data_IF_258128218239
#
_entry.id   IF_258128218239
#
_cell.length_a   1.000
_cell.length_b   1.000
_cell.length_c   1.000
_cell.angle_alpha   90.00
_cell.angle_beta   90.00
_cell.angle_gamma   90.00
#
_symmetry.space_group_name_H-M   'P 1'
#
loop_
_entity.id
_entity.type
_entity.pdbx_description
1 polymer ?
#
# COMPACT_ATOMS: atom_id res chain seq x y z
N UNK A 1 0.98 -28.34 -17.92
CA UNK A 1 -0.44 -28.74 -17.13
C UNK A 1 -0.93 -27.33 -16.39
N UNK A 2 -2.08 -26.72 -16.48
CA UNK A 2 -2.70 -25.61 -15.66
C UNK A 2 -3.25 -26.57 -14.64
N UNK A 3 -3.22 -26.84 -13.15
CA UNK A 3 -4.31 -27.13 -12.35
C UNK A 3 -4.76 -26.11 -12.35
N UNK A 4 -6.38 -26.48 -12.68
CA UNK A 4 -7.69 -25.79 -12.32
C UNK A 4 -7.86 -25.32 -11.10
N UNK A 5 -7.29 -24.34 -10.36
CA UNK A 5 -7.61 -24.04 -8.74
C UNK A 5 -8.74 -23.89 -8.64
N UNK A 6 -9.75 -24.87 -7.62
CA UNK A 6 -11.25 -24.61 -7.35
C UNK A 6 -11.06 -24.16 -6.24
N UNK A 7 -11.81 -22.67 -5.81
CA UNK A 7 -11.77 -22.40 -4.51
C UNK A 7 -12.96 -23.26 -3.72
N UNK A 8 -12.31 -23.87 -2.72
CA UNK A 8 -13.41 -24.75 -1.74
C UNK A 8 -13.42 -23.88 -0.42
N UNK A 9 -12.75 -22.97 -0.05
CA UNK A 9 -12.54 -22.26 1.25
C UNK A 9 -13.21 -20.86 0.93
N UNK A 10 -13.45 -20.04 2.28
CA UNK A 10 -13.41 -18.36 2.22
C UNK A 10 -12.36 -17.94 2.13
N UNK A 11 -11.19 -18.17 2.46
CA UNK A 11 -9.36 -18.07 2.04
C UNK A 11 -9.15 -18.40 0.82
N UNK A 12 -9.90 -19.37 -0.02
CA UNK A 12 -9.70 -19.47 -1.74
C UNK A 12 -10.06 -18.12 -2.48
N UNK A 13 -11.03 -17.69 -1.78
CA UNK A 13 -11.94 -16.90 -3.08
C UNK A 13 -11.13 -15.66 -2.29
N UNK A 14 -10.44 -15.36 -1.02
CA UNK A 14 -9.79 -14.18 -0.78
C UNK A 14 -8.88 -13.91 -1.71
N UNK A 15 -7.69 -15.03 -1.44
CA UNK A 15 -6.66 -15.36 -2.36
C UNK A 15 -6.86 -15.15 -4.07
N UNK A 16 -8.26 -15.50 -4.58
CA UNK A 16 -8.24 -15.46 -6.03
C UNK A 16 -8.81 -13.89 -5.58
N UNK A 17 -9.18 -13.04 -4.97
CA UNK A 17 -9.52 -12.23 -4.91
C UNK A 17 -8.55 -10.89 -5.54
N UNK A 18 -7.12 -11.44 -4.32
CA UNK A 18 -6.01 -10.06 -4.25
C UNK A 18 -5.01 -11.36 -5.72
N UNK A 19 -5.51 -12.23 -6.30
CA UNK A 19 -4.59 -12.50 -7.61
C UNK A 19 -5.26 -12.21 -9.04
N UNK A 20 -6.70 -11.92 -8.85
CA UNK A 20 -7.53 -11.34 -9.68
C UNK A 20 -7.27 -9.34 -9.52
N UNK A 21 -7.11 -8.73 -8.40
CA UNK A 21 -6.97 -7.50 -8.26
C UNK A 21 -5.63 -7.30 -8.61
N UNK A 22 -4.28 -7.85 -8.52
CA UNK A 22 -3.16 -7.74 -9.70
C UNK A 22 -2.80 -7.86 -10.56
N UNK A 23 -3.81 -8.87 -11.41
CA UNK A 23 -3.88 -9.29 -12.58
C UNK A 23 -4.81 -7.91 -13.76
N UNK A 24 -5.61 -7.80 -12.81
CA UNK A 24 -6.78 -6.44 -13.42
C UNK A 24 -5.73 -4.98 -13.46
N UNK A 25 -5.33 -4.89 -12.05
CA UNK A 25 -5.15 -3.18 -11.81
C UNK A 25 -3.44 -3.04 -12.38
N UNK A 26 -2.63 -4.46 -12.83
CA UNK A 26 -1.47 -4.10 -13.64
C UNK A 26 -1.53 -3.99 -14.97
N UNK A 27 -2.71 -4.82 -15.69
CA UNK A 27 -2.97 -4.01 -17.00
C UNK A 27 -3.80 -2.63 -17.35
N UNK A 28 -4.24 -2.64 -16.52
CA UNK A 28 -5.15 -1.14 -16.34
C UNK A 28 -4.39 -0.08 -16.89
N UNK A 29 -4.35 1.31 -17.60
CA UNK A 29 -3.96 2.49 -17.47
C UNK A 29 -3.69 2.85 -16.43
N UNK A 30 -3.07 3.48 -15.77
CA UNK A 30 -3.01 4.18 -14.65
C UNK A 30 -3.69 5.23 -14.10
N UNK A 31 -4.94 6.14 -14.66
CA UNK A 31 -5.62 6.75 -15.03
C UNK A 31 -6.64 6.14 -14.63
N UNK A 32 -7.05 4.62 -15.23
CA UNK A 32 -8.23 4.28 -15.07
C UNK A 32 -7.98 3.51 -13.81
N UNK A 33 -7.17 2.82 -13.15
CA UNK A 33 -6.93 2.13 -11.98
C UNK A 33 -6.96 3.39 -10.84
N UNK A 34 -6.46 4.36 -10.80
CA UNK A 34 -6.92 5.26 -9.56
C UNK A 34 -8.25 5.64 -9.76
N UNK A 35 -8.97 6.11 -10.87
CA UNK A 35 -10.75 6.49 -10.64
C UNK A 35 -11.26 5.20 -10.12
N UNK A 36 -10.94 4.54 -10.55
CA UNK A 36 -11.93 2.74 -9.92
C UNK A 36 -11.33 2.90 -8.22
N UNK A 37 -10.32 3.31 -7.90
CA UNK A 37 -9.91 3.24 -6.24
C UNK A 37 -10.38 4.34 -6.33
N UNK A 38 -10.49 5.64 -6.53
CA UNK A 38 -11.39 6.59 -6.08
C UNK A 38 -13.12 6.71 -5.56
N UNK A 39 -13.30 6.05 -6.49
CA UNK A 39 -15.16 5.90 -6.56
C UNK A 39 -15.61 4.61 -5.69
N UNK A 40 -14.46 3.82 -5.65
CA UNK A 40 -14.61 2.92 -4.51
C UNK A 40 -14.40 3.39 -3.23
N UNK A 41 -13.41 4.37 -2.94
CA UNK A 41 -13.08 4.95 -1.66
C UNK A 41 -14.19 5.65 -1.35
N UNK A 42 -14.76 6.30 -2.49
CA UNK A 42 -15.92 7.34 -1.87
C UNK A 42 -17.12 6.42 -1.79
N UNK A 43 -17.28 5.38 -1.93
CA UNK A 43 -18.57 4.33 -1.68
C UNK A 43 -18.46 4.01 -0.88
N UNK A 44 -17.55 3.87 0.35
CA UNK A 44 -16.95 3.20 1.59
C UNK A 44 -16.81 4.14 2.66
N UNK A 45 -16.46 5.42 1.83
CA UNK A 45 -16.35 6.59 2.93
C UNK A 45 -18.02 6.79 3.25
N UNK A 46 -18.62 7.18 1.99
CA UNK A 46 -20.16 7.07 2.02
C UNK A 46 -21.06 6.26 3.56
N UNK A 47 -20.10 5.30 3.75
CA UNK A 47 -20.77 4.33 4.62
C UNK A 47 -20.31 4.67 6.16
N UNK A 48 -21.12 5.08 6.72
CA UNK A 48 -20.65 5.22 8.72
C UNK A 48 -20.25 4.32 9.27
N UNK A 49 -21.31 2.64 8.88
CA UNK A 49 -20.39 1.43 9.39
C UNK A 49 -19.15 1.28 8.66
N UNK A 50 -18.76 1.24 8.15
CA UNK A 50 -17.65 0.87 7.36
C UNK A 50 -16.39 1.89 7.48
N UNK A 51 -16.56 3.49 8.15
CA UNK A 51 -15.45 4.19 8.72
C UNK A 51 -15.57 4.53 9.83
N UNK A 52 -16.30 3.51 10.48
CA UNK A 52 -16.82 4.04 12.10
C UNK A 52 -14.94 3.82 13.01
N UNK A 53 -14.10 3.04 12.61
CA UNK A 53 -13.12 2.76 13.56
C UNK A 53 -12.50 4.06 13.03
N UNK A 54 -12.05 4.54 11.49
CA UNK A 54 -11.26 5.18 10.94
C UNK A 54 -11.93 6.98 11.73
N UNK A 55 -13.14 7.07 11.80
CA UNK A 55 -14.07 8.48 12.87
C UNK A 55 -13.13 8.29 13.70
N UNK A 56 -13.40 7.49 15.18
CA UNK A 56 -12.42 7.41 15.78
C UNK A 56 -11.18 7.48 15.88
N UNK A 57 -10.47 7.27 15.20
CA UNK A 57 -9.06 7.45 15.09
C UNK A 57 -8.60 9.01 14.76
N UNK A 58 -9.55 9.11 13.26
CA UNK A 58 -8.97 10.52 13.62
C UNK A 58 -9.99 11.82 14.25
N UNK A 59 -10.69 10.85 15.10
CA UNK A 59 -11.28 12.13 16.06
C UNK A 59 -10.07 12.28 17.39
N UNK A 60 -9.79 11.22 17.49
CA UNK A 60 -8.48 11.50 18.24
C UNK A 60 -7.03 12.08 18.21
N UNK A 61 -6.73 11.90 17.00
CA UNK A 61 -5.63 12.99 16.16
C UNK A 61 -6.47 14.10 16.32
N UNK A 62 -7.33 14.79 16.21
CA UNK A 62 -7.93 15.92 16.19
C UNK A 62 -8.26 16.80 17.62
N UNK A 63 -8.41 15.60 18.69
CA UNK A 63 -8.96 15.85 19.95
C UNK A 63 -9.99 16.65 19.63
N UNK A 64 -11.35 16.18 18.83
CA UNK A 64 -12.62 16.37 19.17
C UNK A 64 -13.71 15.22 19.31
N UNK A 65 -14.93 14.88 19.44
CA UNK A 65 -15.87 13.75 19.06
C UNK A 65 -15.80 13.47 17.72
N UNK A 66 -16.16 12.10 17.82
CA UNK A 66 -16.06 11.44 16.28
C UNK A 66 -17.38 12.17 15.39
N UNK A 67 -18.18 12.59 15.60
CA UNK A 67 -19.25 13.33 15.19
C UNK A 67 -18.90 14.27 14.54
N UNK A 68 -17.85 15.24 15.23
CA UNK A 68 -17.13 16.52 14.42
C UNK A 68 -16.27 16.31 13.57
N UNK A 69 -15.93 14.97 13.19
CA UNK A 69 -14.68 14.51 12.46
C UNK A 69 -15.14 14.92 11.14
N UNK A 70 -14.66 15.92 10.00
CA UNK A 70 -15.29 16.32 8.34
C UNK A 70 -15.43 15.28 7.75
N UNK A 71 -16.22 15.15 7.24
CA UNK A 71 -16.67 14.28 5.95
C UNK A 71 -15.79 13.93 4.56
N UNK A 72 -15.13 15.17 4.80
CA UNK A 72 -14.02 15.48 3.57
C UNK A 72 -13.19 14.54 4.62
N UNK A 73 -12.30 14.59 5.25
CA UNK A 73 -11.18 13.81 6.02
C UNK A 73 -11.32 12.41 6.09
N UNK A 74 -12.65 12.03 6.16
CA UNK A 74 -12.71 10.58 6.11
C UNK A 74 -12.71 10.48 4.61
N UNK A 75 -13.20 11.15 3.59
CA UNK A 75 -13.09 10.54 2.07
C UNK A 75 -11.78 10.49 1.58
N UNK A 76 -11.24 11.66 2.24
CA UNK A 76 -9.33 11.65 2.14
C UNK A 76 -8.83 10.95 2.34
N UNK A 77 -8.93 10.40 3.59
CA UNK A 77 -8.03 9.17 4.05
C UNK A 77 -8.56 7.82 3.36
N UNK A 78 -10.01 7.97 3.11
CA UNK A 78 -10.18 6.55 2.53
C UNK A 78 -9.22 6.40 0.78
N UNK A 79 -9.66 7.58 0.19
CA UNK A 79 -8.81 7.37 -0.68
C UNK A 79 -7.64 6.98 -1.07
N UNK A 80 -7.06 8.13 -0.01
CA UNK A 80 -5.24 7.48 0.51
C UNK A 80 -5.21 5.87 0.99
N UNK A 81 -6.04 5.41 1.40
CA UNK A 81 -5.83 3.93 1.58
C UNK A 81 -6.34 3.48 0.33
N UNK A 82 -7.35 3.18 -0.54
CA UNK A 82 -7.24 2.79 -1.70
C UNK A 82 -6.51 3.01 -2.57
N UNK A 83 -5.50 3.90 -2.62
CA UNK A 83 -4.80 4.16 -3.56
C UNK A 83 -3.28 3.29 -3.23
N UNK A 84 -2.86 2.89 -1.76
CA UNK A 84 -1.86 2.35 -1.60
C UNK A 84 -2.02 0.74 -1.90
N UNK A 85 -3.71 0.19 -1.97
CA UNK A 85 -3.75 -0.96 -2.75
C UNK A 85 -3.86 -0.81 -4.05
N UNK A 86 -3.97 -0.09 -4.84
CA UNK A 86 -3.97 0.29 -6.17
C UNK A 86 -2.55 0.12 -6.66
N UNK A 87 -1.90 1.07 -5.81
CA UNK A 87 -0.07 0.95 -6.15
C UNK A 87 0.63 -0.23 -5.77
N UNK A 88 0.23 -1.12 -4.27
CA UNK A 88 0.25 -2.31 -4.33
C UNK A 88 0.07 -3.27 -5.22
N UNK A 89 -0.99 -3.49 -5.86
CA UNK A 89 -1.66 -4.46 -6.86
C UNK A 89 -0.67 -4.27 -8.28
N UNK A 90 -0.78 -3.07 -8.71
CA UNK A 90 0.44 -2.53 -9.98
C UNK A 90 1.22 -2.89 -9.85
N UNK A 91 2.09 -2.60 -8.13
CA UNK A 91 3.37 -2.60 -8.33
C UNK A 91 4.22 -3.95 -9.10
N UNK A 92 4.14 -5.31 -9.35
CA UNK A 92 4.61 -6.04 -9.63
C UNK A 92 4.49 -5.83 -11.59
N UNK A 93 3.76 -5.01 -11.88
CA UNK A 93 3.40 -4.56 -13.36
C UNK A 93 4.22 -3.21 -13.83
N UNK A 94 4.50 -2.26 -12.77
CA UNK A 94 5.63 -1.22 -13.24
C UNK A 94 6.84 -1.00 -11.95
N UNK A 95 7.15 -2.06 -11.15
CA UNK A 95 8.48 -1.87 -10.99
C UNK A 95 9.49 -2.35 -12.07
N UNK A 96 10.37 -1.06 -12.02
CA UNK A 96 11.47 -0.81 -13.06
C UNK A 96 12.47 0.19 -12.34
N UNK A 97 13.31 0.06 -13.22
CA UNK A 97 14.47 1.33 -12.66
C UNK A 97 14.32 2.08 -12.71
N UNK A 98 13.41 3.17 -13.76
CA UNK A 98 12.82 4.11 -13.57
C UNK A 98 12.73 4.44 -12.36
N UNK A 99 11.32 3.61 -11.79
CA UNK A 99 10.32 3.96 -10.72
C UNK A 99 11.12 4.22 -9.80
N UNK A 100 12.54 3.20 -9.90
CA UNK A 100 13.37 3.54 -8.49
C UNK A 100 14.00 4.13 -8.60
N UNK A 101 14.27 5.12 -9.78
CA UNK A 101 14.84 6.28 -9.79
C UNK A 101 13.91 7.47 -9.52
N UNK A 102 12.56 7.61 -9.67
CA UNK A 102 11.78 8.31 -9.22
C UNK A 102 11.41 8.27 -7.63
N UNK A 103 11.35 7.13 -6.75
CA UNK A 103 11.31 6.88 -5.16
C UNK A 103 12.52 7.57 -4.83
N UNK A 104 13.63 7.59 -5.36
CA UNK A 104 15.30 8.11 -4.60
C UNK A 104 15.03 9.62 -5.34
N UNK A 105 14.67 10.00 -6.36
CA UNK A 105 14.72 11.38 -6.68
C UNK A 105 13.64 12.51 -5.39
N UNK A 106 12.58 11.57 -5.06
CA UNK A 106 11.19 12.00 -4.35
C UNK A 106 11.63 11.64 -2.82
N UNK A 107 12.90 10.85 -2.38
CA UNK A 107 13.37 10.61 -0.83
C UNK A 107 14.30 11.85 -0.38
N UNK A 108 14.42 11.82 0.81
CA UNK A 108 15.85 13.03 1.79
C UNK A 108 15.99 11.78 2.38
N UNK A 109 17.18 11.69 2.98
CA UNK A 109 18.36 10.96 3.52
C UNK A 109 18.69 9.34 3.27
N UNK A 110 17.89 9.36 1.88
CA UNK A 110 18.92 7.84 1.32
C UNK A 110 20.18 7.92 1.36
N UNK A 111 20.91 9.09 1.16
CA UNK A 111 22.40 8.95 0.82
C UNK A 111 22.81 8.74 2.52
N UNK A 112 22.56 8.67 3.75
CA UNK A 112 22.61 8.04 4.55
C UNK A 112 22.99 6.65 4.78
N UNK A 113 21.83 6.08 3.99
CA UNK A 113 21.55 4.59 3.95
C UNK A 113 22.69 4.16 3.39
N UNK A 114 22.87 4.55 2.14
CA UNK A 114 24.64 4.33 0.85
C UNK A 114 25.18 4.43 1.64
N UNK A 115 25.73 5.44 2.58
CA UNK A 115 26.79 5.79 3.81
C UNK A 115 27.48 4.40 4.05
N UNK A 116 26.25 4.12 4.98
CA UNK A 116 25.84 3.61 5.75
C UNK A 116 26.85 1.84 5.39
N UNK A 117 25.76 1.49 4.15
CA UNK A 117 26.08 0.44 3.51
C UNK A 117 27.56 0.43 3.29
N UNK A 118 27.50 1.52 2.66
CA UNK A 118 29.47 1.19 1.76
C UNK A 118 30.32 1.01 3.59
N UNK A 119 30.06 1.77 3.99
CA UNK A 119 30.93 1.09 5.73
C UNK A 119 30.92 0.02 6.20
N UNK A 120 30.46 -1.05 5.56
CA UNK A 120 29.68 -2.12 5.85
C UNK A 120 28.82 -2.74 7.34
N UNK A 121 28.18 -0.95 7.55
CA UNK A 121 27.03 -1.60 8.65
C UNK A 121 26.07 -1.91 8.27
N UNK A 122 25.18 -2.25 9.71
CA UNK A 122 24.15 -2.97 9.54
C UNK A 122 23.29 -1.66 9.57
N UNK A 123 21.96 -1.73 9.12
CA UNK A 123 20.44 -0.71 9.02
C UNK A 123 19.60 -1.66 9.76
N UNK A 124 18.71 -0.67 10.49
CA UNK A 124 17.07 -0.94 10.96
C UNK A 124 16.85 -0.12 10.34
N UNK A 125 15.54 -0.18 9.56
CA UNK A 125 14.99 1.06 9.29
C UNK A 125 13.48 0.69 9.62
N UNK A 126 12.94 1.40 10.75
CA UNK A 126 11.44 1.48 10.90
C UNK A 126 10.66 2.24 9.98
N UNK A 127 9.93 1.43 9.25
CA UNK A 127 8.51 2.42 8.66
C UNK A 127 7.39 2.16 9.65
N UNK A 128 6.90 3.17 9.49
CA UNK A 128 5.32 3.07 10.04
C UNK A 128 4.47 2.84 8.83
N UNK A 129 3.15 2.28 9.54
CA UNK A 129 1.95 1.93 8.60
C UNK A 129 1.24 3.08 8.04
N UNK A 130 2.27 3.81 7.23
CA UNK A 130 1.72 5.57 6.33
C UNK A 130 2.69 5.26 4.88
N UNK A 131 1.85 5.87 3.78
CA UNK A 131 2.48 5.79 2.79
C UNK A 131 2.31 4.40 1.39
N UNK A 132 3.43 4.06 0.97
CA UNK A 132 3.46 3.00 0.06
C UNK A 132 5.06 2.23 0.60
N UNK A 133 5.21 1.52 1.51
CA UNK A 133 6.15 0.80 2.34
C UNK A 133 7.18 -0.32 1.01
N UNK A 134 5.78 -0.90 0.34
CA UNK A 134 6.15 -1.50 -0.69
C UNK A 134 6.78 -1.14 -1.48
N UNK A 135 6.92 0.41 -1.86
CA UNK A 135 7.54 0.99 -3.28
C UNK A 135 9.02 1.52 -2.47
N UNK A 136 9.09 1.41 -1.21
CA UNK A 136 10.54 1.51 -0.16
C UNK A 136 10.98 0.60 -0.41
N UNK A 137 10.72 -0.79 -0.18
CA UNK A 137 11.23 -2.43 -0.04
C UNK A 137 11.43 -2.71 -1.91
N UNK A 138 10.89 -2.07 -2.68
CA UNK A 138 10.90 -2.17 -4.02
C UNK A 138 12.22 -1.29 -4.42
N UNK A 139 12.62 -0.23 -3.91
CA UNK A 139 13.66 0.54 -4.28
C UNK A 139 15.06 -0.25 -3.48
N UNK A 140 14.44 -0.55 -2.40
CA UNK A 140 15.67 -1.22 -1.83
C UNK A 140 16.33 -2.43 -2.24
N UNK A 141 15.40 -3.38 -2.81
CA UNK A 141 16.10 -4.92 -3.05
C UNK A 141 16.51 -4.10 -4.79
N UNK A 142 16.15 -2.93 -5.39
CA UNK A 142 16.65 -2.53 -6.40
C UNK A 142 18.22 -2.00 -6.89
N UNK A 143 18.15 -1.59 -5.94
CA UNK A 143 19.53 -0.68 -5.26
C UNK A 143 20.51 -1.36 -4.43
N UNK A 144 20.31 -1.76 -3.70
CA UNK A 144 21.26 -2.66 -2.42
C UNK A 144 20.53 -4.48 -2.71
N UNK A 145 20.03 -5.33 -3.09
CA UNK A 145 19.45 -6.43 -2.48
C UNK A 145 19.18 -6.57 -1.98
N UNK A 146 19.16 -7.92 -1.30
CA UNK A 146 18.44 -8.56 -1.01
C UNK A 146 18.12 -8.06 1.03
N UNK A 147 17.56 -7.66 1.76
CA UNK A 147 17.38 -7.35 3.42
C UNK A 147 16.07 -8.45 4.18
N UNK A 148 16.52 -8.51 5.21
CA UNK A 148 15.69 -8.89 6.47
C UNK A 148 14.36 -7.80 6.68
N UNK A 149 13.15 -8.38 6.47
CA UNK A 149 11.94 -7.86 7.41
C UNK A 149 11.18 -8.86 8.16
N UNK A 150 10.66 -7.98 9.69
CA UNK A 150 9.55 -8.15 9.96
C UNK A 150 8.02 -7.95 9.70
N UNK A 151 7.49 -8.96 9.37
CA UNK A 151 6.10 -8.91 9.27
C UNK A 151 5.35 -9.98 10.16
N UNK A 152 3.80 -9.63 10.03
CA UNK A 152 3.04 -9.96 10.35
C UNK A 152 2.50 -11.37 10.01
N UNK A 153 2.75 -12.65 10.72
CA UNK A 153 2.37 -13.95 10.02
C UNK A 153 0.96 -14.19 9.76
N UNK A 154 0.65 -13.68 8.55
CA UNK A 154 -0.59 -13.92 8.20
C UNK A 154 -1.32 -15.85 8.17
N UNK A 155 -2.32 -15.90 9.27
CA UNK A 155 -2.90 -17.14 9.52
C UNK A 155 -3.35 -17.64 7.94
N UNK A 156 -3.22 -19.20 7.72
CA UNK A 156 -3.81 -19.49 6.34
C UNK A 156 -5.24 -19.45 6.45
#
# INVERSE_FOLDING_TARGET
MTSFFLPRSKDDFVALGYMAGWKIFGLLPERVAYRIGNIAADRVAANPATTRQLRKNLARVMGCPPEEVPQGLIRASMRSYLRYWVEAFRLPSIASPELADTVESTSDGLERVAEALEAGDSIVIPLPHSGNWDMAGMWLVSRHGRFSTVAERLKP
#
